data_IF_422932399675
#
_entry.id   IF_422932399675
#
_cell.length_a   1.000
_cell.length_b   1.000
_cell.length_c   1.000
_cell.angle_alpha   90.00
_cell.angle_beta   90.00
_cell.angle_gamma   90.00
#
_symmetry.space_group_name_H-M   'P 1'
#
loop_
_entity.id
_entity.type
_entity.pdbx_description
1 polymer ?
#
# COMPACT_ATOMS: atom_id res chain seq x y z
N UNK A 1 4.45 -6.65 10.33
CA UNK A 1 4.13 -7.41 9.86
C UNK A 1 3.24 -6.79 8.54
N UNK A 2 2.37 -6.06 8.93
CA UNK A 2 1.14 -5.35 7.67
C UNK A 2 2.44 -4.83 6.68
N UNK A 3 3.46 -4.40 6.82
CA UNK A 3 4.51 -3.93 5.76
C UNK A 3 4.99 -4.68 5.02
N UNK A 4 5.14 -6.03 5.52
CA UNK A 4 5.63 -7.90 4.82
C UNK A 4 4.21 -8.00 4.15
N UNK A 5 3.13 -8.03 4.20
CA UNK A 5 1.91 -8.38 3.61
C UNK A 5 1.62 -7.80 2.07
N UNK A 6 1.69 -6.18 2.69
CA UNK A 6 1.31 -5.30 1.60
C UNK A 6 2.28 -5.71 0.36
N UNK A 7 3.75 -5.35 1.04
CA UNK A 7 5.40 -5.68 -0.33
C UNK A 7 5.13 -7.05 -0.68
N UNK A 8 4.58 -8.16 0.01
CA UNK A 8 4.39 -9.28 -0.95
C UNK A 8 3.33 -9.13 -1.93
N UNK A 9 2.07 -8.73 -1.95
CA UNK A 9 1.00 -8.85 -2.16
C UNK A 9 1.50 -7.79 -3.46
N UNK A 10 1.89 -6.70 -3.53
CA UNK A 10 3.00 -6.22 -4.52
C UNK A 10 3.65 -6.66 -5.45
N UNK A 11 4.67 -7.50 -4.80
CA UNK A 11 5.50 -8.51 -5.67
C UNK A 11 4.52 -10.07 -6.89
N UNK A 12 3.77 -9.89 -6.06
CA UNK A 12 3.14 -11.07 -6.46
C UNK A 12 1.94 -11.18 -7.56
N UNK A 13 1.70 -9.51 -7.56
CA UNK A 13 0.72 -9.06 -8.64
C UNK A 13 1.40 -8.44 -9.37
N UNK A 14 2.48 -8.24 -9.85
CA UNK A 14 3.11 -7.09 -10.49
C UNK A 14 2.64 -5.95 -10.45
N UNK A 15 2.45 -5.28 -9.26
CA UNK A 15 1.91 -3.72 -9.27
C UNK A 15 3.48 -2.45 -8.56
N UNK A 16 4.49 -3.01 -9.05
CA UNK A 16 5.48 -2.37 -8.58
C UNK A 16 5.85 -1.37 -10.10
N UNK A 17 6.19 -0.32 -9.72
CA UNK A 17 6.40 0.96 -10.35
C UNK A 17 5.40 1.66 -11.10
N UNK A 18 4.15 0.75 -10.70
CA UNK A 18 2.70 1.62 -11.09
C UNK A 18 2.38 2.44 -9.40
N UNK A 19 1.89 3.54 -9.85
CA UNK A 19 1.03 4.77 -8.65
C UNK A 19 -0.36 3.71 -8.37
N UNK A 20 -0.31 3.56 -7.24
CA UNK A 20 -1.64 3.11 -6.53
C UNK A 20 -2.44 4.03 -5.32
N UNK A 21 -3.72 4.67 -5.87
CA UNK A 21 -4.25 5.63 -4.28
C UNK A 21 -4.08 4.41 -3.20
N UNK A 22 -4.18 5.38 -2.34
CA UNK A 22 -4.25 4.69 -1.30
C UNK A 22 -5.48 3.81 -0.62
N UNK A 23 -7.23 4.00 -1.47
CA UNK A 23 -8.66 3.59 -1.47
C UNK A 23 -8.07 2.50 -2.16
N UNK A 24 -7.53 2.44 -3.37
CA UNK A 24 -7.26 0.92 -4.68
C UNK A 24 -6.54 0.29 -3.63
N UNK A 25 -5.66 0.50 -2.92
CA UNK A 25 -4.73 -0.51 -1.73
C UNK A 25 -5.61 -1.36 -0.77
N UNK A 26 -6.65 -0.66 -0.30
CA UNK A 26 -7.19 -1.28 0.90
C UNK A 26 -8.88 -1.96 0.27
N UNK A 27 -9.72 -1.23 -1.15
CA UNK A 27 -10.84 -1.36 -1.03
C UNK A 27 -11.33 -1.51 -2.44
N UNK A 28 -10.02 -2.05 -3.41
CA UNK A 28 -10.02 -2.96 -4.60
C UNK A 28 -10.55 -4.39 -4.40
N UNK A 29 -11.10 -4.82 -5.42
CA UNK A 29 -11.45 -6.16 -5.48
C UNK A 29 -9.99 -7.03 -5.61
N UNK A 30 -9.02 -6.16 -5.98
CA UNK A 30 -7.59 -7.00 -6.02
C UNK A 30 -7.48 -6.88 -4.88
N UNK A 31 -7.91 -6.42 -3.76
CA UNK A 31 -7.21 -7.20 -2.21
C UNK A 31 -8.03 -7.71 -1.50
N UNK A 32 -9.28 -8.07 -2.14
CA UNK A 32 -10.35 -8.90 -1.36
C UNK A 32 -10.26 -9.96 -0.83
N UNK A 33 -9.48 -10.65 -1.32
CA UNK A 33 -8.40 -11.88 -0.25
C UNK A 33 -7.33 -11.54 0.30
N UNK A 34 -6.70 -10.35 0.42
CA UNK A 34 -5.56 -9.69 1.31
C UNK A 34 -6.04 -9.49 2.88
N UNK A 35 -5.22 -9.58 4.05
CA UNK A 35 -5.79 -9.43 5.38
C UNK A 35 -6.01 -8.00 5.70
N UNK A 36 -5.38 -7.39 4.56
CA UNK A 36 -5.05 -5.81 4.64
C UNK A 36 -6.38 -5.49 3.93
N UNK A 37 -7.26 -6.08 3.64
CA UNK A 37 -8.62 -5.41 2.55
C UNK A 37 -9.21 -4.74 3.91
N UNK A 38 -9.86 -2.95 3.61
CA UNK A 38 -10.81 -2.43 4.57
C UNK A 38 -9.76 -1.79 5.66
N UNK A 39 -8.49 -2.09 5.67
CA UNK A 39 -7.70 -1.77 6.59
C UNK A 39 -7.29 -0.15 7.07
N UNK A 40 -8.19 0.33 8.80
CA UNK A 40 -7.88 1.65 9.17
C UNK A 40 -6.83 2.11 8.19
N UNK A 41 -6.94 3.58 8.10
CA UNK A 41 -6.49 4.60 7.04
C UNK A 41 -5.22 5.07 7.81
N UNK A 42 -5.45 5.23 9.10
CA UNK A 42 -3.99 5.21 10.34
C UNK A 42 -2.82 4.07 10.11
N UNK A 43 -3.31 3.06 10.10
CA UNK A 43 -2.79 1.83 10.03
C UNK A 43 -1.84 1.51 8.86
N UNK A 44 -2.54 1.45 7.96
CA UNK A 44 -2.24 1.55 6.33
C UNK A 44 -0.75 2.70 6.17
N UNK A 45 -1.17 3.81 6.91
CA UNK A 45 0.25 5.12 6.96
C UNK A 45 0.73 4.56 7.43
N UNK A 46 0.89 3.95 8.48
CA UNK A 46 1.75 3.33 9.24
C UNK A 46 3.12 2.49 9.19
N UNK A 47 2.17 1.05 8.36
CA UNK A 47 2.66 0.10 7.73
C UNK A 47 3.45 0.68 5.88
N UNK A 48 2.76 1.90 5.53
CA UNK A 48 3.60 2.42 4.67
C UNK A 48 4.82 2.89 4.60
N UNK A 49 4.74 4.07 5.68
CA UNK A 49 5.89 4.31 6.44
C UNK A 49 7.05 3.44 7.00
N UNK A 50 6.66 2.55 7.18
CA UNK A 50 8.01 0.91 7.29
C UNK A 50 8.36 0.81 5.61
N UNK A 51 7.63 0.42 4.69
CA UNK A 51 8.38 0.31 3.50
C UNK A 51 9.00 1.89 2.91
N UNK A 52 8.74 2.83 2.79
CA UNK A 52 9.16 4.07 2.61
C UNK A 52 10.82 4.36 3.44
N UNK A 53 10.78 3.85 4.42
CA UNK A 53 11.87 3.80 5.64
C UNK A 53 13.25 3.13 5.55
N UNK A 54 12.22 1.81 4.30
CA UNK A 54 13.33 0.64 4.23
C UNK A 54 13.29 1.12 2.66
N UNK A 55 12.98 2.21 1.85
CA UNK A 55 13.32 2.80 0.52
C UNK A 55 12.74 1.49 -0.49
N UNK A 56 11.65 0.91 -0.08
CA UNK A 56 10.38 0.27 -0.98
C UNK A 56 9.65 0.61 -1.65
N UNK A 57 9.27 1.79 -0.90
CA UNK A 57 7.76 2.52 -1.43
C UNK A 57 8.38 4.09 -1.27
N UNK A 58 7.23 4.96 -1.73
CA UNK A 58 7.10 6.05 -1.60
C UNK A 58 5.83 6.68 -1.71
N UNK A 59 5.45 7.70 -0.91
CA UNK A 59 3.83 7.83 -0.49
C UNK A 59 3.96 9.46 -1.24
N UNK A 60 2.79 9.78 -2.03
CA UNK A 60 2.96 11.09 -2.29
C UNK A 60 1.62 11.52 -2.29
N UNK A 61 1.24 12.84 -2.67
CA UNK A 61 -0.38 13.95 -2.36
C UNK A 61 -0.13 14.28 -0.95
N UNK A 62 -1.57 14.84 -0.75
CA UNK A 62 -1.78 15.54 0.46
C UNK A 62 -3.46 15.00 1.22
N UNK A 63 -3.35 14.76 2.10
CA UNK A 63 -4.66 14.42 2.86
C UNK A 63 -5.78 13.01 2.57
N UNK A 64 -6.52 13.84 1.72
CA UNK A 64 -7.60 12.51 1.02
C UNK A 64 -7.10 12.25 -0.11
N UNK A 65 -6.35 12.80 -0.92
CA UNK A 65 -5.56 12.22 -2.50
C UNK A 65 -4.17 11.81 -1.90
N UNK A 66 -3.97 10.48 -1.57
CA UNK A 66 -2.49 10.42 -1.25
C UNK A 66 -2.47 8.79 -2.14
N UNK A 67 -1.38 8.53 -2.94
CA UNK A 67 -1.03 7.71 -3.60
C UNK A 67 0.32 7.03 -2.77
N UNK A 68 0.56 5.64 -3.54
CA UNK A 68 1.96 5.14 -3.14
C UNK A 68 2.43 4.37 -4.31
N UNK A 69 3.96 4.69 -4.78
CA UNK A 69 5.00 3.68 -5.67
C UNK A 69 5.35 3.24 -4.92
N UNK A 70 5.19 1.55 -5.36
CA UNK A 70 6.31 0.43 -4.68
C UNK A 70 7.78 0.41 -5.85
N UNK A 71 8.55 -0.06 -5.55
CA UNK A 71 9.98 -0.32 -6.35
C UNK A 71 10.22 -1.93 -5.85
#
# INVERSE_FOLDING_TARGET
EWAGLIAEWVDETAQKNTVLTLYELTESEATLSQDFHGMDPELLQKALSVLVKRGKAQVFGQEDQQGVKFF
#
